data_IF_924420629723
#
_entry.id   IF_924420629723
#
_cell.length_a   1.000
_cell.length_b   1.000
_cell.length_c   1.000
_cell.angle_alpha   90.00
_cell.angle_beta   90.00
_cell.angle_gamma   90.00
#
_symmetry.space_group_name_H-M   'P 1'
#
loop_
_entity.id
_entity.type
_entity.pdbx_description
1 polymer ?
#
# COMPACT_ATOMS: atom_id res chain seq x y z
N UNK A 1 -26.55 0.66 82.82
CA UNK A 1 -26.05 1.59 81.66
C UNK A 1 -25.27 0.57 80.90
N UNK A 2 -26.26 -0.63 80.58
CA UNK A 2 -24.93 -2.17 80.48
C UNK A 2 -26.06 -3.09 78.96
N UNK A 3 -26.62 -2.62 78.38
CA UNK A 3 -27.39 -2.96 77.40
C UNK A 3 -27.89 -2.22 75.51
N UNK A 4 -26.46 -1.42 75.37
CA UNK A 4 -26.71 -0.77 73.89
C UNK A 4 -25.81 -1.60 72.75
N UNK A 5 -24.94 -2.34 72.92
CA UNK A 5 -23.61 -2.88 71.91
C UNK A 5 -23.92 -4.19 71.63
N UNK A 6 -25.19 -4.45 71.80
CA UNK A 6 -25.55 -6.25 71.50
C UNK A 6 -25.73 -6.56 69.87
N UNK A 7 -26.43 -5.70 68.88
CA UNK A 7 -27.02 -5.80 68.12
C UNK A 7 -26.10 -5.47 66.52
N UNK A 8 -24.80 -5.67 66.20
CA UNK A 8 -24.67 -5.13 65.04
C UNK A 8 -23.55 -6.82 64.56
N UNK A 9 -24.03 -8.13 64.99
CA UNK A 9 -23.51 -9.23 64.69
C UNK A 9 -24.66 -9.72 63.75
N UNK A 10 -25.64 -8.82 63.27
CA UNK A 10 -26.64 -9.66 61.99
C UNK A 10 -26.49 -8.32 61.20
N UNK A 11 -25.59 -8.19 59.80
CA UNK A 11 -25.72 -9.53 58.97
C UNK A 11 -24.59 -8.71 58.11
N UNK A 12 -23.21 -9.21 57.93
CA UNK A 12 -22.18 -9.00 57.22
C UNK A 12 -22.92 -9.11 55.50
N UNK A 13 -23.90 -9.86 54.76
CA UNK A 13 -24.01 -9.60 53.69
C UNK A 13 -25.53 -8.51 53.57
N UNK A 14 -25.96 -7.96 54.54
CA UNK A 14 -26.41 -6.47 54.14
C UNK A 14 -25.46 -5.41 53.82
N UNK A 15 -24.65 -5.25 54.75
CA UNK A 15 -23.28 -4.36 54.50
C UNK A 15 -22.40 -4.54 52.63
N UNK A 16 -21.99 -6.22 52.99
CA UNK A 16 -21.50 -6.48 51.34
C UNK A 16 -22.45 -5.83 50.41
N UNK A 17 -23.80 -6.45 50.29
CA UNK A 17 -24.93 -5.96 49.23
C UNK A 17 -25.07 -4.29 48.93
N UNK A 18 -25.01 -3.34 50.37
CA UNK A 18 -25.24 -2.18 50.49
C UNK A 18 -24.30 -1.39 49.67
N UNK A 19 -22.55 -2.23 49.70
CA UNK A 19 -21.53 -1.52 49.04
C UNK A 19 -21.16 -1.92 47.71
N UNK A 20 -22.08 -2.95 47.11
CA UNK A 20 -22.05 -3.34 46.18
C UNK A 20 -23.02 -2.27 45.00
N UNK A 21 -24.18 -1.51 45.65
CA UNK A 21 -25.15 -1.48 45.64
C UNK A 21 -24.26 0.02 44.87
N UNK A 22 -23.80 0.90 45.97
CA UNK A 22 -23.42 2.64 46.34
C UNK A 22 -22.14 2.44 44.72
N UNK A 23 -21.89 1.07 44.97
CA UNK A 23 -20.59 1.31 44.08
C UNK A 23 -21.12 1.22 42.43
N UNK A 24 -22.18 0.50 42.46
CA UNK A 24 -23.09 0.25 40.71
C UNK A 24 -23.79 1.70 40.98
N UNK A 25 -24.16 2.09 41.68
CA UNK A 25 -25.12 3.52 41.46
C UNK A 25 -23.71 4.74 41.06
N UNK A 26 -22.75 4.24 41.41
CA UNK A 26 -21.70 5.70 41.58
C UNK A 26 -21.06 5.26 39.88
N UNK A 27 -21.14 4.26 39.59
CA UNK A 27 -20.46 3.49 38.18
C UNK A 27 -21.44 4.39 37.15
N UNK A 28 -22.75 3.73 37.42
CA UNK A 28 -23.64 4.07 36.46
C UNK A 28 -24.00 5.91 36.29
N UNK A 29 -23.92 6.87 37.71
CA UNK A 29 -23.78 8.01 37.39
C UNK A 29 -22.37 8.94 37.15
N UNK A 30 -21.34 8.16 36.53
CA UNK A 30 -20.19 8.81 36.49
C UNK A 30 -19.80 7.82 35.26
N UNK A 31 -19.79 7.78 33.92
CA UNK A 31 -19.81 7.27 32.41
C UNK A 31 -18.45 7.19 32.57
N UNK A 32 -17.80 8.59 32.45
CA UNK A 32 -16.21 9.01 32.66
C UNK A 32 -15.50 7.78 33.55
N UNK A 33 -15.93 7.49 34.81
CA UNK A 33 -15.29 7.10 35.67
C UNK A 33 -15.15 5.57 35.19
N UNK A 34 -16.19 4.70 34.32
CA UNK A 34 -16.22 3.45 34.01
C UNK A 34 -15.25 3.70 32.45
N UNK A 35 -15.51 4.58 31.41
CA UNK A 35 -14.18 4.74 30.70
C UNK A 35 -12.76 4.87 31.24
N UNK A 36 -12.77 5.29 32.35
CA UNK A 36 -10.90 5.34 33.07
C UNK A 36 -10.59 4.35 33.62
N UNK A 37 -11.94 3.34 34.01
CA UNK A 37 -11.36 2.16 34.84
C UNK A 37 -11.70 0.72 34.50
N UNK A 38 -11.65 0.62 32.96
CA UNK A 38 -11.58 -0.19 32.20
C UNK A 38 -12.47 -1.26 31.52
N UNK A 39 -13.47 -0.18 31.43
CA UNK A 39 -14.39 -0.65 30.51
C UNK A 39 -14.14 -0.95 28.92
N UNK A 40 -13.01 -0.03 28.69
CA UNK A 40 -12.10 -0.55 27.22
C UNK A 40 -11.60 -2.29 27.23
N UNK A 41 -11.54 -2.80 28.62
CA UNK A 41 -11.35 -4.16 28.65
C UNK A 41 -12.23 -5.27 27.51
N UNK A 42 -13.47 -4.36 27.35
CA UNK A 42 -14.57 -5.35 26.17
C UNK A 42 -14.25 -4.75 25.14
N UNK A 43 -13.30 -3.97 24.73
CA UNK A 43 -12.88 -3.38 23.89
C UNK A 43 -12.05 -3.84 23.11
N UNK A 44 -11.01 -4.43 23.86
CA UNK A 44 -9.41 -5.07 23.56
C UNK A 44 -10.07 -6.06 22.61
N UNK A 45 -10.82 -6.82 22.36
CA UNK A 45 -10.56 -7.88 21.35
C UNK A 45 -11.24 -6.74 20.03
N UNK A 46 -12.17 -6.81 19.84
CA UNK A 46 -12.14 -5.20 19.39
C UNK A 46 -10.91 -4.59 18.76
N UNK A 47 -10.30 -3.79 19.13
CA UNK A 47 -9.09 -3.38 19.48
C UNK A 47 -7.96 -3.81 18.60
N UNK A 48 -7.57 -5.39 19.41
CA UNK A 48 -7.00 -6.55 18.70
C UNK A 48 -7.22 -6.85 16.79
N UNK A 49 -8.47 -6.66 16.78
CA UNK A 49 -9.30 -7.34 16.02
C UNK A 49 -8.93 -6.47 14.65
N UNK A 50 -9.22 -4.49 15.03
CA UNK A 50 -8.69 -3.81 14.12
C UNK A 50 -7.28 -3.34 13.68
N UNK A 51 -5.99 -4.06 14.91
CA UNK A 51 -4.93 -3.94 14.93
C UNK A 51 -4.33 -5.20 13.81
N UNK A 52 -4.80 -6.42 13.96
CA UNK A 52 -4.80 -7.28 13.14
C UNK A 52 -5.05 -7.23 11.40
N UNK A 53 -6.26 -6.42 11.60
CA UNK A 53 -6.70 -5.98 9.65
C UNK A 53 -5.66 -5.31 9.55
N UNK A 54 -5.13 -4.13 10.28
CA UNK A 54 -4.10 -3.16 9.71
C UNK A 54 -2.98 -3.88 9.43
N UNK A 55 -2.85 -4.79 10.20
CA UNK A 55 -1.25 -5.50 9.83
C UNK A 55 -1.30 -6.26 8.76
N UNK A 56 -2.33 -6.92 8.63
CA UNK A 56 -2.66 -7.63 7.33
C UNK A 56 -2.82 -7.02 6.61
N UNK A 57 -3.87 -5.80 6.47
CA UNK A 57 -3.54 -5.07 5.16
C UNK A 57 -2.24 -4.00 4.94
N UNK A 58 -1.21 -3.39 5.93
CA UNK A 58 0.30 -2.97 5.61
C UNK A 58 0.31 -4.20 5.21
N UNK A 59 0.82 -5.62 5.45
CA UNK A 59 1.71 -6.96 5.02
C UNK A 59 1.23 -6.44 3.15
N UNK A 60 0.12 -6.78 3.05
CA UNK A 60 -0.65 -6.54 1.75
C UNK A 60 -0.05 -5.46 1.17
N UNK A 61 -0.02 -4.50 0.89
CA UNK A 61 0.55 -3.25 0.97
C UNK A 61 2.09 -3.23 0.50
N UNK A 62 2.29 -3.83 1.09
CA UNK A 62 4.24 -3.66 1.29
C UNK A 62 4.44 -4.68 0.11
N UNK A 63 3.27 -6.21 0.09
CA UNK A 63 4.01 -6.89 -0.90
C UNK A 63 3.88 -6.15 -2.57
N UNK A 64 2.52 -5.85 -2.65
CA UNK A 64 2.52 -5.01 -3.62
C UNK A 64 3.39 -3.94 -4.21
N UNK A 65 4.27 -2.84 -3.36
CA UNK A 65 4.97 -2.20 -3.53
C UNK A 65 6.31 -2.64 -3.92
N UNK A 66 6.44 -4.08 -3.26
CA UNK A 66 8.24 -4.35 -3.52
C UNK A 66 7.93 -5.16 -5.27
N UNK A 67 6.50 -5.68 -5.43
CA UNK A 67 6.44 -5.97 -6.64
C UNK A 67 6.80 -4.64 -7.55
N UNK A 68 6.33 -3.54 -7.74
CA UNK A 68 6.24 -2.58 -8.75
C UNK A 68 7.84 -2.37 -8.74
N UNK A 69 7.96 -1.61 -7.29
CA UNK A 69 9.46 -1.28 -6.72
C UNK A 69 10.50 -2.28 -7.90
N UNK A 70 10.57 -3.60 -8.13
CA UNK A 70 11.33 -4.67 -8.79
C UNK A 70 10.75 -4.26 -9.96
N UNK A 71 9.50 -4.00 -10.42
CA UNK A 71 9.61 -4.08 -12.18
C UNK A 71 10.51 -2.52 -12.67
N UNK A 72 10.03 -1.42 -11.39
CA UNK A 72 10.65 -0.22 -11.81
C UNK A 72 12.21 -1.00 -12.18
N UNK A 73 12.86 -1.57 -11.36
CA UNK A 73 14.04 -1.42 -11.31
C UNK A 73 15.20 -2.17 -12.30
N UNK A 74 13.74 -3.60 -12.98
CA UNK A 74 14.27 -4.35 -14.27
C UNK A 74 13.88 -3.32 -15.46
N UNK A 75 12.87 -2.17 -15.51
CA UNK A 75 12.71 -1.00 -16.34
C UNK A 75 14.44 -0.56 -16.24
N UNK A 76 14.67 0.53 -15.50
CA UNK A 76 16.02 1.16 -15.06
C UNK A 76 17.39 0.52 -15.92
N UNK A 77 16.99 -0.99 -15.44
CA UNK A 77 18.30 -1.43 -16.30
C UNK A 77 18.28 -1.78 -17.49
N UNK A 78 17.24 -2.21 -18.48
CA UNK A 78 16.36 -2.04 -19.96
C UNK A 78 17.01 -0.47 -20.47
N UNK A 79 16.76 -0.15 -20.05
CA UNK A 79 16.55 1.89 -20.69
C UNK A 79 17.85 2.40 -19.84
N UNK A 80 18.80 1.89 -18.99
CA UNK A 80 20.13 2.54 -19.30
C UNK A 80 21.22 1.49 -19.97
N UNK A 81 20.85 0.53 -20.56
CA UNK A 81 21.24 -0.61 -21.53
C UNK A 81 20.98 0.51 -22.83
N UNK A 82 19.83 0.82 -22.90
CA UNK A 82 19.47 1.08 -24.25
C UNK A 82 20.05 2.88 -24.56
N UNK A 83 20.38 3.42 -23.30
CA UNK A 83 21.05 4.81 -23.41
C UNK A 83 22.25 5.05 -23.51
N UNK A 84 22.96 3.95 -23.31
CA UNK A 84 24.34 3.46 -23.63
C UNK A 84 24.90 2.98 -24.30
N UNK A 85 23.58 2.73 -25.80
CA UNK A 85 23.89 2.12 -27.10
C UNK A 85 24.11 0.74 -26.75
N UNK A 86 24.30 -0.01 -25.74
CA UNK A 86 24.05 -1.34 -25.96
C UNK A 86 23.56 -1.98 -26.49
N UNK A 87 21.99 -1.54 -26.28
CA UNK A 87 20.36 -2.35 -26.62
C UNK A 87 20.03 -1.32 -27.63
N UNK A 88 19.44 -1.60 -28.93
CA UNK A 88 18.49 -0.99 -29.19
C UNK A 88 17.11 -0.84 -29.10
N UNK A 89 16.23 0.16 -29.66
CA UNK A 89 15.03 0.52 -29.17
C UNK A 89 13.94 -0.52 -29.51
N UNK A 90 14.31 -2.00 -30.18
CA UNK A 90 13.07 -3.21 -30.96
C UNK A 90 13.28 -3.77 -29.85
N UNK A 91 14.99 -4.17 -28.65
CA UNK A 91 15.29 -5.07 -28.28
C UNK A 91 14.31 -4.91 -26.97
N UNK A 92 14.77 -3.19 -26.48
CA UNK A 92 14.38 -2.57 -24.98
C UNK A 92 12.60 -3.19 -25.54
N UNK A 93 12.19 -2.71 -26.11
CA UNK A 93 10.94 -3.19 -26.32
C UNK A 93 10.27 -4.25 -26.25
N UNK A 94 10.82 -5.30 -26.84
CA UNK A 94 10.74 -6.73 -26.81
C UNK A 94 10.65 -6.97 -25.06
N UNK A 95 12.09 -6.37 -24.45
CA UNK A 95 11.79 -6.48 -23.21
C UNK A 95 11.19 -6.00 -22.58
N UNK A 96 10.71 -5.19 -22.52
CA UNK A 96 9.08 -3.84 -21.62
C UNK A 96 7.84 -5.22 -22.24
N UNK A 97 7.26 -5.36 -23.65
CA UNK A 97 7.09 -6.39 -23.95
C UNK A 97 6.65 -7.38 -23.24
N UNK A 98 7.72 -8.52 -23.05
CA UNK A 98 7.88 -9.36 -22.06
C UNK A 98 7.27 -9.15 -20.53
N UNK A 99 8.26 -8.46 -20.17
CA UNK A 99 7.68 -7.60 -18.74
C UNK A 99 6.47 -6.88 -18.47
N UNK A 100 5.83 -6.99 -18.94
CA UNK A 100 4.22 -6.55 -19.29
C UNK A 100 3.15 -7.37 -19.06
N UNK A 101 3.69 -8.78 -20.35
CA UNK A 101 2.86 -10.15 -20.81
C UNK A 101 1.76 -10.23 -19.71
N UNK A 102 2.51 -10.42 -18.39
CA UNK A 102 2.08 -10.91 -17.43
C UNK A 102 0.60 -10.23 -16.16
N UNK A 103 1.31 -8.75 -17.01
CA UNK A 103 -0.04 -7.53 -16.19
C UNK A 103 -0.82 -6.91 -17.37
N UNK A 104 -1.77 -7.47 -17.45
CA UNK A 104 -2.83 -6.89 -18.33
C UNK A 104 -3.14 -5.38 -18.01
N UNK A 105 -3.36 -4.86 -17.08
CA UNK A 105 -3.20 -3.53 -16.40
C UNK A 105 -1.81 -2.37 -16.85
N UNK A 106 -1.45 -2.96 -16.98
CA UNK A 106 0.05 -2.60 -17.48
C UNK A 106 -0.23 -2.46 -18.68
N UNK A 107 -0.52 -3.65 -19.35
CA UNK A 107 -0.60 -3.30 -20.96
C UNK A 107 -1.76 -1.99 -21.07
N UNK A 108 -2.73 -2.70 -20.69
CA UNK A 108 -4.11 -1.58 -20.86
C UNK A 108 -3.47 0.16 -19.88
N UNK A 109 -3.04 0.41 -19.60
CA UNK A 109 -2.10 1.81 -18.91
C UNK A 109 -1.40 2.34 -20.25
N UNK A 110 -0.31 1.60 -20.88
CA UNK A 110 0.46 1.76 -22.25
C UNK A 110 -0.56 2.14 -23.43
N UNK A 111 -1.66 0.90 -23.31
CA UNK A 111 -2.78 1.32 -24.72
C UNK A 111 -3.21 2.84 -24.76
N UNK A 112 -4.13 3.21 -24.04
CA UNK A 112 -4.30 4.13 -23.67
C UNK A 112 -3.24 5.34 -23.46
N UNK A 113 -2.09 5.26 -23.07
CA UNK A 113 -1.45 6.67 -22.93
C UNK A 113 -0.27 6.89 -24.26
N UNK A 114 -0.08 5.60 -24.96
CA UNK A 114 0.63 6.08 -25.91
C UNK A 114 -0.29 5.47 -26.94
N UNK A 115 0.01 6.60 -28.27
CA UNK A 115 -0.22 6.85 -29.93
C UNK A 115 0.23 5.70 -30.37
N UNK A 116 -0.55 4.90 -31.28
CA UNK A 116 -0.02 3.83 -32.35
C UNK A 116 -1.05 2.94 -33.19
N UNK A 117 -0.87 1.75 -33.95
CA UNK A 117 -1.47 1.27 -33.83
C UNK A 117 -1.78 -0.47 -33.76
N UNK A 118 -0.61 -0.93 -33.26
CA UNK A 118 -0.35 -1.77 -32.18
C UNK A 118 0.62 -1.94 -31.00
N UNK A 119 -0.09 -2.86 -30.72
CA UNK A 119 0.70 -2.66 -28.90
C UNK A 119 2.41 -2.34 -28.89
N UNK A 120 2.71 -3.22 -30.11
CA UNK A 120 4.56 -3.08 -30.41
C UNK A 120 5.02 -1.36 -30.41
N UNK A 121 3.89 -0.67 -31.29
CA UNK A 121 4.60 0.33 -31.01
C UNK A 121 4.19 0.97 -30.06
N UNK A 122 3.25 0.83 -29.31
CA UNK A 122 2.97 1.77 -27.56
C UNK A 122 4.16 1.38 -27.28
N UNK A 123 4.17 0.08 -26.86
CA UNK A 123 5.48 0.17 -25.96
C UNK A 123 6.52 0.49 -26.57
N UNK A 124 7.12 0.33 -27.83
CA UNK A 124 7.89 1.30 -28.25
C UNK A 124 8.33 2.97 -27.95
N UNK A 125 7.24 3.50 -28.27
CA UNK A 125 6.70 5.14 -27.27
C UNK A 125 6.50 4.90 -26.25
N UNK A 126 6.31 3.75 -25.24
CA UNK A 126 6.34 3.91 -23.89
C UNK A 126 7.90 3.81 -23.64
N UNK A 127 8.85 3.00 -24.03
CA UNK A 127 10.33 2.78 -24.08
C UNK A 127 11.06 4.11 -24.06
N UNK A 128 10.23 5.16 -25.19
CA UNK A 128 10.89 6.28 -25.53
C UNK A 128 10.79 6.85 -24.55
N UNK A 129 9.45 7.49 -24.17
CA UNK A 129 9.33 8.41 -23.29
C UNK A 129 10.35 7.99 -21.74
N UNK A 130 9.72 6.82 -21.37
CA UNK A 130 10.57 6.21 -20.01
C UNK A 130 12.06 6.68 -19.83
N UNK A 131 12.53 6.37 -21.49
CA UNK A 131 14.35 6.66 -21.50
C UNK A 131 14.70 8.05 -21.65
N UNK A 132 13.93 8.81 -22.05
CA UNK A 132 13.65 10.46 -22.21
C UNK A 132 13.69 11.03 -20.90
N UNK A 133 12.97 10.56 -20.38
CA UNK A 133 12.61 10.88 -18.48
C UNK A 133 13.96 10.97 -18.13
N UNK A 134 14.90 9.71 -17.84
CA UNK A 134 16.14 9.55 -17.43
C UNK A 134 17.19 9.76 -17.81
N UNK A 135 17.42 10.73 -19.23
CA UNK A 135 18.17 11.29 -19.39
C UNK A 135 18.60 12.66 -19.52
N UNK A 136 19.30 13.53 -18.73
CA UNK A 136 19.93 14.71 -18.91
C UNK A 136 19.63 15.55 -19.98
N UNK A 137 19.12 16.64 -19.64
CA UNK A 137 18.45 17.59 -20.47
C UNK A 137 19.46 17.66 -21.81
N UNK A 138 21.05 18.28 -21.70
CA UNK A 138 21.92 17.86 -22.28
C UNK A 138 21.66 17.20 -23.55
N UNK A 139 21.65 15.50 -22.86
CA UNK A 139 21.73 14.64 -23.99
C UNK A 139 20.34 14.11 -24.49
N UNK A 140 19.38 14.62 -24.22
CA UNK A 140 17.91 14.06 -24.24
C UNK A 140 17.47 14.43 -26.31
N UNK A 141 17.67 15.57 -26.68
CA UNK A 141 17.58 15.86 -27.92
C UNK A 141 18.03 14.24 -28.98
N UNK A 142 19.79 14.33 -28.72
CA UNK A 142 19.90 13.12 -29.19
C UNK A 142 19.76 12.47 -29.48
N UNK A 143 19.47 11.91 -28.08
CA UNK A 143 18.47 10.93 -27.83
C UNK A 143 17.33 10.41 -28.06
N UNK A 144 16.46 12.19 -28.04
CA UNK A 144 15.30 11.41 -29.30
C UNK A 144 15.38 11.22 -30.84
N UNK A 145 16.54 11.71 -31.34
CA UNK A 145 16.47 11.94 -32.34
C UNK A 145 16.93 10.32 -33.06
N UNK A 146 18.09 9.30 -32.36
CA UNK A 146 18.05 8.34 -32.21
C UNK A 146 17.39 7.58 -32.04
N UNK A 147 16.54 7.75 -31.00
CA UNK A 147 15.54 6.84 -30.93
C UNK A 147 13.95 6.65 -31.93
N UNK A 148 14.01 7.77 -32.34
CA UNK A 148 12.94 8.09 -33.43
C UNK A 148 13.45 7.40 -34.50
N UNK A 149 14.80 7.75 -35.27
CA UNK A 149 15.16 6.88 -36.36
C UNK A 149 15.08 5.33 -36.17
N UNK A 150 15.74 4.64 -34.85
CA UNK A 150 15.29 3.45 -34.85
C UNK A 150 13.78 3.08 -34.54
N UNK A 151 13.11 3.87 -34.60
CA UNK A 151 11.67 3.55 -34.28
C UNK A 151 11.11 2.95 -35.80
N UNK A 152 11.18 4.43 -36.51
CA UNK A 152 10.63 4.65 -38.06
C UNK A 152 11.80 3.43 -38.80
N UNK A 153 12.74 2.66 -38.74
CA UNK A 153 13.48 1.73 -39.32
C UNK A 153 12.85 0.78 -39.05
N UNK A 154 12.34 0.04 -37.57
CA UNK A 154 11.48 -0.98 -37.00
C UNK A 154 10.17 -1.08 -37.69
N UNK A 155 9.81 0.26 -38.11
CA UNK A 155 8.72 0.51 -38.84
C UNK A 155 8.84 0.44 -40.47
N UNK A 156 9.72 0.30 -40.97
CA UNK A 156 9.91 0.27 -42.30
C UNK A 156 9.97 -1.12 -42.70
N UNK A 157 10.36 -2.19 -41.50
CA UNK A 157 10.78 -3.40 -41.62
C UNK A 157 9.72 -4.16 -41.97
N UNK A 158 8.53 -3.86 -41.81
CA UNK A 158 7.38 -4.76 -41.39
C UNK A 158 6.83 -4.83 -42.91
#
# INVERSE_FOLDING_TARGET
MTKLFANLQTRPRIVTAALFAVAFVALVSHPTLAQSLGADVWNVSNLRDQVRAATDESARLSAEDDTVLNRIAVKESIVRELIEGRATLTEATDRFAQLNAARPQALNAIRFAYPGTTDREKTARNVISFALGRTPAAARAALSERLEAEFQQAAAAR
#
